data_IF_694455592214
#
_entry.id   IF_694455592214
#
_cell.length_a   1.000
_cell.length_b   1.000
_cell.length_c   1.000
_cell.angle_alpha   90.00
_cell.angle_beta   90.00
_cell.angle_gamma   90.00
#
_symmetry.space_group_name_H-M   'P 1'
#
loop_
_entity.id
_entity.type
_entity.pdbx_description
1 polymer ?
#
# COMPACT_ATOMS: atom_id res chain seq x y z
N UNK A 1 77.35 -30.31 43.56
CA UNK A 1 76.62 -30.33 42.68
C UNK A 1 75.05 -30.20 43.14
N UNK A 2 74.17 -29.03 43.26
CA UNK A 2 73.21 -28.95 43.77
C UNK A 2 72.09 -28.43 42.82
N UNK A 3 70.97 -29.95 42.31
CA UNK A 3 70.26 -29.35 41.48
C UNK A 3 69.40 -28.65 41.91
N UNK A 4 68.82 -27.76 41.16
CA UNK A 4 67.32 -26.82 41.91
C UNK A 4 66.10 -26.88 40.73
N UNK A 5 65.20 -28.02 41.83
CA UNK A 5 64.14 -28.09 40.69
C UNK A 5 63.04 -26.94 40.77
N UNK A 6 62.95 -26.64 39.58
CA UNK A 6 61.90 -25.26 39.70
C UNK A 6 60.32 -26.06 39.46
N UNK A 7 59.54 -26.11 40.21
CA UNK A 7 58.09 -26.30 40.49
C UNK A 7 57.26 -25.29 39.34
N UNK A 8 56.59 -26.12 38.86
CA UNK A 8 56.09 -24.82 37.33
C UNK A 8 54.39 -24.90 38.17
N UNK A 9 53.81 -23.80 38.22
CA UNK A 9 52.64 -23.68 39.31
C UNK A 9 52.04 -23.25 37.76
N UNK A 10 50.65 -24.09 37.42
CA UNK A 10 49.42 -24.16 36.47
C UNK A 10 48.60 -23.27 37.33
N UNK A 11 48.09 -22.26 36.99
CA UNK A 11 46.99 -21.92 37.54
C UNK A 11 45.95 -21.31 36.13
N UNK A 12 45.07 -22.25 36.77
CA UNK A 12 44.01 -22.96 36.01
C UNK A 12 42.68 -21.79 36.12
N UNK A 13 42.95 -20.54 34.49
CA UNK A 13 42.03 -19.38 34.71
C UNK A 13 40.63 -20.31 34.01
N UNK A 14 39.55 -20.25 34.73
CA UNK A 14 38.32 -20.11 34.56
C UNK A 14 37.82 -18.99 33.93
N UNK A 15 38.24 -19.02 32.35
CA UNK A 15 37.27 -18.43 31.57
C UNK A 15 35.64 -17.87 31.50
N UNK A 16 34.89 -17.58 32.46
CA UNK A 16 33.49 -17.72 31.70
C UNK A 16 33.22 -16.97 30.81
N UNK A 17 32.62 -17.62 29.86
CA UNK A 17 32.48 -17.43 28.39
C UNK A 17 30.88 -16.89 28.40
N UNK A 18 30.96 -15.46 28.32
CA UNK A 18 29.64 -14.52 28.53
C UNK A 18 28.99 -15.00 26.84
N UNK A 19 27.72 -16.11 27.15
CA UNK A 19 27.30 -16.34 25.58
C UNK A 19 26.36 -15.26 25.43
N UNK A 20 26.73 -14.15 24.70
CA UNK A 20 26.23 -13.12 24.34
C UNK A 20 24.99 -13.75 23.12
N UNK A 21 24.19 -14.31 23.72
CA UNK A 21 22.61 -14.67 22.74
C UNK A 21 22.08 -13.33 21.55
N UNK A 22 22.95 -13.55 20.74
CA UNK A 22 22.46 -12.44 19.36
C UNK A 22 21.02 -12.91 19.37
N UNK A 23 20.21 -11.66 19.58
CA UNK A 23 18.86 -11.96 19.57
C UNK A 23 18.95 -11.36 17.84
N UNK A 24 18.45 -12.08 17.23
CA UNK A 24 18.32 -11.98 15.62
C UNK A 24 16.98 -11.47 15.36
N UNK A 25 17.05 -9.94 15.61
CA UNK A 25 15.99 -9.24 14.98
C UNK A 25 15.43 -9.57 14.11
N UNK A 26 14.37 -10.05 14.52
CA UNK A 26 13.23 -10.58 13.14
C UNK A 26 12.64 -9.80 12.29
N UNK A 27 13.19 -9.72 10.92
CA UNK A 27 12.50 -8.10 10.00
C UNK A 27 10.92 -8.42 10.40
N UNK A 28 10.37 -7.41 10.47
CA UNK A 28 8.64 -7.43 10.30
C UNK A 28 8.21 -7.91 9.60
N UNK A 29 7.27 -8.86 9.84
CA UNK A 29 6.88 -9.60 8.85
C UNK A 29 5.99 -8.63 8.28
N UNK A 30 5.70 -8.55 7.09
CA UNK A 30 4.61 -7.68 6.29
C UNK A 30 3.49 -8.14 6.39
N UNK A 31 2.30 -7.34 6.60
CA UNK A 31 0.74 -7.51 7.32
C UNK A 31 0.14 -8.74 6.36
N UNK A 32 -0.37 -9.79 7.05
CA UNK A 32 -0.90 -10.86 6.19
C UNK A 32 -1.91 -10.50 4.65
N UNK A 33 -2.70 -9.46 4.94
CA UNK A 33 -3.51 -8.70 4.14
C UNK A 33 -2.75 -7.48 3.36
N UNK A 34 -2.43 -6.82 2.32
CA UNK A 34 -2.02 -5.52 1.91
C UNK A 34 -2.60 -5.30 0.72
N UNK A 35 -1.73 -3.92 0.31
CA UNK A 35 -2.15 -3.40 -1.30
C UNK A 35 -0.90 -3.95 -2.08
N UNK A 36 -1.99 -4.65 -3.12
CA UNK A 36 -1.60 -5.28 -4.51
C UNK A 36 -1.42 -4.23 -5.91
N UNK A 37 -1.69 -3.17 -5.26
CA UNK A 37 -1.18 -2.38 -6.47
C UNK A 37 -1.80 -1.27 -6.57
N UNK A 38 -1.95 -0.11 -7.48
CA UNK A 38 -2.58 1.15 -7.41
C UNK A 38 -3.56 0.78 -8.91
N UNK A 39 -4.71 0.70 -8.06
CA UNK A 39 -6.30 0.58 -8.64
C UNK A 39 -6.80 2.07 -9.56
N UNK A 40 -6.00 3.13 -9.09
CA UNK A 40 -6.88 4.06 -9.37
C UNK A 40 -5.71 5.63 -8.71
N UNK A 41 -5.86 6.48 -9.90
CA UNK A 41 -5.41 7.79 -9.59
C UNK A 41 -6.46 9.18 -9.92
N UNK A 42 -6.64 9.62 -8.68
CA UNK A 42 -7.68 10.86 -8.98
C UNK A 42 -7.17 12.27 -8.83
N UNK A 43 -7.47 13.23 -8.98
CA UNK A 43 -7.29 14.49 -8.65
C UNK A 43 -8.23 15.52 -9.20
N UNK A 44 -8.75 16.99 -8.07
CA UNK A 44 -9.22 17.74 -8.28
C UNK A 44 -8.92 18.98 -9.59
N UNK A 45 -10.05 18.94 -10.20
CA UNK A 45 -9.59 20.16 -11.17
C UNK A 45 -11.00 21.25 -11.49
N UNK A 46 -10.11 22.78 -11.80
CA UNK A 46 -11.21 23.84 -11.77
C UNK A 46 -12.18 23.22 -13.31
N UNK A 47 -11.85 23.08 -14.23
CA UNK A 47 -12.47 22.25 -15.24
C UNK A 47 -11.98 21.13 -15.50
N UNK A 48 -12.29 20.15 -15.50
CA UNK A 48 -12.32 19.31 -15.28
C UNK A 48 -12.03 18.48 -16.91
N UNK A 49 -13.17 18.99 -18.21
CA UNK A 49 -13.62 18.59 -19.47
C UNK A 49 -12.61 19.05 -19.81
N UNK A 50 -12.04 20.48 -19.94
CA UNK A 50 -10.77 21.07 -20.36
C UNK A 50 -9.86 20.50 -20.29
N UNK A 51 -9.69 19.96 -18.72
CA UNK A 51 -8.27 19.38 -18.74
C UNK A 51 -8.16 18.32 -18.92
N UNK A 52 -8.93 17.31 -19.24
CA UNK A 52 -9.25 15.96 -19.80
C UNK A 52 -9.10 16.15 -21.37
N UNK A 53 -9.16 16.82 -22.16
CA UNK A 53 -9.03 17.10 -23.43
C UNK A 53 -7.58 17.33 -23.78
N UNK A 54 -7.42 18.03 -22.61
CA UNK A 54 -5.70 18.54 -23.08
C UNK A 54 -4.54 17.22 -22.59
N UNK A 55 -5.16 16.38 -22.03
CA UNK A 55 -4.62 14.68 -21.75
C UNK A 55 -4.56 14.56 -22.87
N UNK A 56 -5.65 14.22 -23.12
CA UNK A 56 -6.08 13.47 -24.40
C UNK A 56 -5.20 13.64 -25.69
N UNK A 57 -5.32 15.16 -25.74
CA UNK A 57 -4.46 15.98 -27.60
C UNK A 57 -3.15 15.99 -27.01
N UNK A 58 -2.65 15.92 -25.72
CA UNK A 58 -1.38 16.43 -25.58
C UNK A 58 -0.73 14.87 -24.72
N UNK A 59 -0.76 14.15 -24.24
CA UNK A 59 -0.51 13.06 -23.77
C UNK A 59 -0.74 11.46 -24.27
N UNK A 60 -2.56 11.21 -25.09
CA UNK A 60 -2.77 10.62 -25.79
C UNK A 60 -3.56 9.82 -24.75
N UNK A 61 -3.84 10.14 -23.66
CA UNK A 61 -4.53 9.36 -22.54
C UNK A 61 -5.90 9.19 -23.19
N UNK A 62 -6.02 7.39 -23.78
CA UNK A 62 -7.53 7.23 -23.95
C UNK A 62 -8.58 7.61 -22.97
N UNK A 63 -9.69 8.65 -22.61
CA UNK A 63 -10.47 8.89 -21.91
C UNK A 63 -11.76 7.83 -23.15
N UNK A 64 -12.24 7.39 -21.92
CA UNK A 64 -13.52 6.86 -22.26
C UNK A 64 -14.59 7.98 -22.21
N UNK A 65 -15.62 7.91 -23.65
CA UNK A 65 -16.39 8.42 -23.76
C UNK A 65 -17.66 8.41 -22.68
N UNK A 66 -18.02 9.56 -22.53
CA UNK A 66 -19.45 9.66 -21.48
C UNK A 66 -19.20 9.31 -19.95
N UNK A 67 -18.20 8.82 -19.37
CA UNK A 67 -17.33 8.67 -18.28
C UNK A 67 -16.48 9.16 -17.52
N UNK A 68 -15.90 9.87 -18.40
CA UNK A 68 -14.55 11.17 -18.23
C UNK A 68 -13.58 10.38 -17.57
N UNK A 69 -12.90 9.50 -17.69
CA UNK A 69 -11.90 8.49 -16.98
C UNK A 69 -11.16 7.74 -18.41
N UNK A 70 -9.62 7.47 -17.98
CA UNK A 70 -8.91 7.12 -18.81
C UNK A 70 -8.62 5.59 -18.31
N UNK A 71 -8.32 4.51 -18.85
CA UNK A 71 -7.99 3.26 -18.23
C UNK A 71 -6.86 2.83 -18.57
N UNK A 72 -5.93 2.33 -17.13
CA UNK A 72 -4.47 1.92 -18.21
C UNK A 72 -4.50 0.04 -17.98
N UNK A 73 -4.76 -0.43 -18.95
CA UNK A 73 -4.79 -1.77 -18.86
C UNK A 73 -3.10 -2.27 -18.37
N UNK A 74 -3.13 -3.60 -17.84
CA UNK A 74 -1.57 -4.35 -17.16
C UNK A 74 -2.02 -5.85 -16.75
N UNK A 75 -1.02 -6.51 -17.00
CA UNK A 75 -1.18 -7.92 -16.60
C UNK A 75 -0.18 -7.74 -15.53
N UNK A 76 -0.69 -8.87 -14.63
CA UNK A 76 0.25 -9.29 -13.31
C UNK A 76 1.68 -10.20 -13.50
N UNK A 77 2.67 -9.70 -12.98
CA UNK A 77 4.19 -10.11 -13.56
C UNK A 77 3.87 -11.50 -13.31
N UNK A 78 3.72 -11.86 -12.26
CA UNK A 78 3.43 -13.37 -11.54
C UNK A 78 2.26 -14.43 -12.19
N UNK A 79 1.76 -13.58 -12.73
CA UNK A 79 0.33 -14.37 -14.08
C UNK A 79 0.04 -13.55 -14.78
N UNK A 80 0.62 -13.57 -16.04
CA UNK A 80 -0.08 -13.10 -17.19
C UNK A 80 -1.60 -13.42 -17.86
N UNK A 81 -1.89 -13.94 -16.99
CA UNK A 81 -3.60 -14.44 -16.88
C UNK A 81 -4.28 -13.27 -16.84
N UNK A 82 -3.97 -12.94 -15.27
CA UNK A 82 -4.49 -11.89 -14.51
C UNK A 82 -4.32 -10.59 -15.61
N UNK A 83 -5.56 -10.28 -15.69
CA UNK A 83 -5.59 -8.10 -16.22
C UNK A 83 -5.93 -7.88 -14.57
N UNK A 84 -5.07 -6.47 -14.76
CA UNK A 84 -5.56 -5.51 -14.16
C UNK A 84 -6.06 -4.40 -14.60
N UNK A 85 -6.79 -3.25 -13.97
CA UNK A 85 -7.09 -1.85 -14.55
C UNK A 85 -6.53 -0.84 -13.43
N UNK A 86 -5.80 0.25 -13.71
CA UNK A 86 -5.53 1.49 -13.32
C UNK A 86 -6.27 2.12 -13.54
N UNK A 87 -7.37 2.87 -12.65
CA UNK A 87 -8.15 4.00 -13.60
C UNK A 87 -7.68 5.56 -13.37
N UNK A 88 -7.32 6.71 -14.38
CA UNK A 88 -6.85 7.40 -14.42
C UNK A 88 -8.25 8.72 -14.24
N UNK A 89 -8.36 9.85 -13.05
CA UNK A 89 -9.98 10.15 -13.22
C UNK A 89 -9.57 11.76 -12.63
N UNK A 90 -10.28 13.00 -13.42
CA UNK A 90 -10.20 14.18 -13.37
C UNK A 90 -11.50 14.51 -12.27
N UNK A 91 -11.34 15.16 -11.38
CA UNK A 91 -13.23 15.65 -10.49
C UNK A 91 -13.15 16.98 -10.58
N UNK A 92 -14.15 17.45 -10.27
CA UNK A 92 -14.49 18.32 -10.50
C UNK A 92 -13.98 18.96 -8.68
N UNK A 93 -13.49 20.49 -8.75
CA UNK A 93 -12.52 21.06 -7.53
C UNK A 93 -13.40 20.63 -6.62
N UNK A 94 -14.80 21.39 -6.71
CA UNK A 94 -15.88 20.76 -5.58
C UNK A 94 -16.63 19.90 -4.99
N UNK A 95 -15.53 18.66 -5.24
CA UNK A 95 -16.03 17.53 -4.90
C UNK A 95 -15.88 17.30 -3.59
N UNK A 96 -16.93 16.66 -2.94
CA UNK A 96 -17.35 16.03 -1.90
C UNK A 96 -16.70 14.16 -1.87
N UNK A 97 -16.01 13.64 -2.78
CA UNK A 97 -15.43 12.30 -2.47
C UNK A 97 -14.43 12.41 -1.53
N UNK A 98 -13.12 13.21 -2.07
CA UNK A 98 -12.45 13.43 -1.25
C UNK A 98 -12.18 13.55 -0.06
N UNK A 99 -13.80 14.22 0.50
CA UNK A 99 -13.53 14.61 2.18
C UNK A 99 -13.49 13.19 3.06
N UNK A 100 -13.43 13.32 4.07
CA UNK A 100 -12.63 14.96 4.80
C UNK A 100 -11.25 15.41 4.08
N UNK A 101 -10.45 14.93 3.47
CA UNK A 101 -9.32 15.60 3.05
C UNK A 101 -9.07 16.84 2.15
N UNK A 102 -7.99 17.18 2.60
CA UNK A 102 -7.82 18.73 1.82
C UNK A 102 -6.98 18.28 0.56
N UNK A 103 -6.80 17.43 0.35
CA UNK A 103 -5.49 17.07 -0.71
C UNK A 103 -6.22 17.65 -1.69
N UNK A 104 -5.94 17.54 -3.02
CA UNK A 104 -6.48 18.18 -4.29
C UNK A 104 -6.60 16.59 -4.88
N UNK A 105 -5.79 15.56 -5.01
CA UNK A 105 -5.73 13.82 -4.85
C UNK A 105 -6.09 12.95 -4.04
N UNK A 106 -6.70 11.61 -4.51
CA UNK A 106 -6.68 10.61 -3.68
C UNK A 106 -6.18 9.43 -4.92
N UNK A 107 -5.51 8.29 -3.86
CA UNK A 107 -5.04 7.15 -4.71
C UNK A 107 -6.15 6.17 -4.18
N UNK A 108 -6.31 5.28 -5.40
CA UNK A 108 -7.00 3.92 -4.88
C UNK A 108 -6.31 2.63 -4.73
N UNK A 109 -5.94 2.05 -4.32
CA UNK A 109 -5.17 1.34 -3.93
C UNK A 109 -6.01 -0.60 -4.11
N UNK A 110 -5.35 -1.17 -4.97
CA UNK A 110 -6.00 -2.57 -5.18
C UNK A 110 -5.44 -3.57 -3.89
N UNK A 111 -6.69 -3.72 -3.82
CA UNK A 111 -6.76 -5.09 -2.33
C UNK A 111 -6.98 -6.61 -3.05
N UNK A 112 -6.95 -8.18 -2.05
CA UNK A 112 -7.29 -8.95 -2.47
C UNK A 112 -8.58 -9.44 -1.88
N UNK A 113 -8.61 -9.07 -0.08
CA UNK A 113 -9.68 -9.49 0.61
C UNK A 113 -9.64 -7.88 1.23
N UNK A 114 -10.85 -6.94 0.75
CA UNK A 114 -11.05 -5.82 1.57
C UNK A 114 -11.60 -6.00 2.73
N UNK A 115 -12.22 -7.01 3.65
CA UNK A 115 -12.67 -7.46 5.07
C UNK A 115 -11.68 -7.09 5.54
N UNK A 116 -11.04 -8.74 5.03
CA UNK A 116 -9.62 -8.56 5.92
C UNK A 116 -8.65 -7.83 6.09
N UNK A 117 -8.26 -7.12 5.07
CA UNK A 117 -7.62 -5.94 5.35
C UNK A 117 -8.27 -4.55 6.51
N UNK A 118 -9.55 -4.30 6.12
CA UNK A 118 -10.35 -3.40 6.90
C UNK A 118 -10.28 -3.88 8.54
N UNK A 119 -10.01 -5.26 8.98
CA UNK A 119 -10.01 -5.91 10.05
C UNK A 119 -8.79 -5.75 10.47
N UNK A 120 -7.47 -6.19 9.91
CA UNK A 120 -6.34 -5.97 10.24
C UNK A 120 -6.23 -4.56 10.50
N UNK A 121 -6.54 -3.62 9.30
CA UNK A 121 -6.18 -2.58 9.71
C UNK A 121 -6.55 -1.46 11.42
N UNK A 122 -7.98 -2.17 11.30
CA UNK A 122 -8.78 -1.86 12.67
C UNK A 122 -8.17 -1.85 14.08
N UNK A 123 -7.41 -3.19 13.72
CA UNK A 123 -6.86 -3.74 14.91
C UNK A 123 -5.45 -3.31 15.15
N UNK A 124 -5.26 -2.42 14.11
CA UNK A 124 -3.51 -1.63 14.10
C UNK A 124 -4.23 -0.26 14.56
N UNK A 125 -5.13 0.62 14.81
CA UNK A 125 -5.82 1.88 15.74
C UNK A 125 -6.09 2.35 13.97
N UNK A 126 -6.11 1.95 12.64
CA UNK A 126 -6.27 2.84 11.55
C UNK A 126 -8.21 3.41 11.49
N UNK A 127 -8.27 4.54 11.37
CA UNK A 127 -9.70 5.12 11.27
C UNK A 127 -10.17 4.58 9.66
N UNK A 128 -11.04 3.75 10.11
CA UNK A 128 -11.60 3.31 8.79
C UNK A 128 -13.00 3.98 8.66
N UNK A 129 -12.86 4.24 7.41
CA UNK A 129 -14.89 5.41 7.12
C UNK A 129 -15.62 3.87 7.57
N UNK A 130 -16.97 3.88 8.21
CA UNK A 130 -17.54 2.30 8.25
C UNK A 130 -18.39 2.17 7.60
N UNK A 131 -18.12 2.41 5.88
CA UNK A 131 -18.99 1.82 5.22
C UNK A 131 -17.97 1.37 3.98
N UNK A 132 -18.72 -0.07 3.72
CA UNK A 132 -18.05 -0.56 2.58
C UNK A 132 -19.29 -0.23 1.70
N UNK A 133 -18.60 -0.12 0.07
CA UNK A 133 -19.68 -0.09 -1.12
C UNK A 133 -19.54 -0.90 -1.86
N UNK A 134 -20.33 -1.90 -2.36
CA UNK A 134 -20.38 -2.60 -3.40
C UNK A 134 -21.02 -2.60 -4.55
N UNK A 135 -20.55 -2.25 -5.81
CA UNK A 135 -20.62 -1.45 -6.61
C UNK A 135 -20.46 -2.41 -7.79
N UNK A 136 -20.50 -2.77 -9.36
CA UNK A 136 -20.66 -3.28 -10.58
C UNK A 136 -19.30 -3.91 -10.40
N UNK A 137 -18.10 -3.23 -10.48
CA UNK A 137 -16.55 -3.09 -10.59
C UNK A 137 -16.16 -3.97 -9.51
N UNK A 138 -16.48 -3.87 -8.35
CA UNK A 138 -15.96 -4.64 -6.94
C UNK A 138 -16.56 -3.97 -5.32
N UNK A 139 -15.71 -4.06 -4.49
CA UNK A 139 -15.74 -3.56 -3.51
C UNK A 139 -15.29 -2.34 -2.84
N UNK A 140 -15.69 -1.10 -2.44
CA UNK A 140 -14.48 -0.17 -2.18
C UNK A 140 -14.99 0.52 -0.63
N UNK A 141 -13.52 0.64 0.47
CA UNK A 141 -13.95 1.14 1.43
C UNK A 141 -12.57 2.41 1.37
N UNK A 142 -12.84 3.40 2.52
CA UNK A 142 -11.68 4.47 2.99
C UNK A 142 -11.23 4.18 3.88
N UNK A 143 -9.81 4.48 4.42
CA UNK A 143 -9.01 5.04 5.23
C UNK A 143 -8.41 6.75 5.15
N UNK A 144 -8.10 6.76 6.17
CA UNK A 144 -7.12 8.03 6.20
C UNK A 144 -5.99 7.98 6.77
N UNK A 145 -4.91 8.54 6.23
CA UNK A 145 -3.67 8.09 6.46
C UNK A 145 -2.91 9.18 7.41
N UNK A 146 -2.13 9.48 8.12
CA UNK A 146 -1.48 10.27 9.20
C UNK A 146 -1.89 11.58 9.09
N UNK A 147 -1.28 11.98 7.55
CA UNK A 147 -1.16 13.30 6.98
C UNK A 147 -2.43 13.52 6.61
N UNK A 148 -3.36 12.76 7.16
CA UNK A 148 -4.52 13.66 6.66
C UNK A 148 -5.09 12.92 5.17
N UNK A 149 -4.58 12.55 4.24
CA UNK A 149 -5.24 12.24 3.09
C UNK A 149 -6.01 11.01 2.98
N UNK A 150 -7.03 10.90 2.35
CA UNK A 150 -8.02 9.92 1.99
C UNK A 150 -7.82 8.72 1.29
N UNK A 151 -7.80 7.84 1.54
CA UNK A 151 -7.04 6.80 0.57
C UNK A 151 -8.69 5.82 0.28
N UNK A 152 -8.53 5.79 -1.27
CA UNK A 152 -9.39 4.25 -1.39
C UNK A 152 -8.84 3.37 -1.70
N UNK A 153 -9.68 2.01 -1.11
CA UNK A 153 -9.31 0.72 -1.16
C UNK A 153 -10.56 -0.04 -1.93
N UNK A 154 -9.94 -0.94 -3.05
CA UNK A 154 -10.41 -1.42 -3.37
C UNK A 154 -10.25 -3.18 -3.76
N UNK A 155 -11.48 -3.96 -3.41
CA UNK A 155 -11.01 -5.38 -4.24
C UNK A 155 -12.00 -4.99 -5.19
N UNK A 156 -11.39 -5.72 -6.06
CA UNK A 156 -11.82 -5.88 -8.04
C UNK A 156 -12.64 -6.99 -8.12
N UNK A 157 -14.23 -6.96 -8.59
CA UNK A 157 -14.38 -7.67 -9.32
C UNK A 157 -14.03 -8.70 -10.54
N UNK A 158 -13.19 -9.98 -10.79
CA UNK A 158 -12.91 -10.59 -12.02
C UNK A 158 -13.47 -9.89 -13.45
N UNK A 159 -11.94 -9.66 -14.42
CA UNK A 159 -12.68 -9.00 -15.30
C UNK A 159 -12.22 -6.87 -15.30
N UNK A 160 -11.51 -6.79 -13.65
CA UNK A 160 -11.57 -5.28 -13.60
C UNK A 160 -9.60 -5.01 -12.89
#
# INVERSE_FOLDING_TARGET
>A
MRTIAIAAVFAAGFGAGILVAGQTQQAPSLPAERVTGIGGVFFKARDPKTLRTWYQEKLGIAIQEGAGFGLFLWRERQDSSREGTTVWGVFPETTKYFAPSAAPFMINYRVRNLEALLTQLRSAGVTVDGKVVEDFNGKFAWVVDPEGNKIELWEPKPGY
#
